data_IF_162197156875
#
_entry.id   IF_162197156875
#
_cell.length_a   1.000
_cell.length_b   1.000
_cell.length_c   1.000
_cell.angle_alpha   90.00
_cell.angle_beta   90.00
_cell.angle_gamma   90.00
#
_symmetry.space_group_name_H-M   'P 1'
#
loop_
_entity.id
_entity.type
_entity.pdbx_description
1 polymer ?
#
# COMPACT_ATOMS: atom_id res chain seq x y z
N UNK A 1 -10.05 -2.88 16.97
CA UNK A 1 -9.23 -1.66 16.34
C UNK A 1 -9.05 -1.70 14.98
N UNK A 2 -10.24 -1.07 14.00
CA UNK A 2 -9.59 -0.70 12.17
C UNK A 2 -8.58 -0.51 11.99
N UNK A 3 -7.79 -0.97 11.35
CA UNK A 3 -6.04 -0.78 10.54
C UNK A 3 -6.59 0.23 9.82
N UNK A 4 -5.79 1.56 10.28
CA UNK A 4 -5.91 2.35 9.18
C UNK A 4 -4.67 2.43 8.07
N UNK A 5 -4.65 2.82 6.75
CA UNK A 5 -3.60 2.79 5.76
C UNK A 5 -3.96 4.50 5.12
N UNK A 6 -2.65 4.54 4.83
CA UNK A 6 -2.53 5.55 4.83
C UNK A 6 -1.48 5.86 3.61
N UNK A 7 -2.24 6.83 2.69
CA UNK A 7 -1.74 6.55 1.31
C UNK A 7 -2.89 6.86 0.10
N UNK A 8 -2.37 7.17 -0.95
CA UNK A 8 -3.26 7.81 -1.87
C UNK A 8 -3.89 5.93 -2.55
N UNK A 9 -5.10 5.88 -3.05
CA UNK A 9 -5.53 4.66 -3.21
C UNK A 9 -5.54 4.67 -4.90
N UNK A 10 -4.77 5.26 -5.07
CA UNK A 10 -4.40 5.47 -6.79
C UNK A 10 -2.30 5.03 -7.15
N UNK A 11 -1.70 5.17 -5.88
CA UNK A 11 -1.00 4.72 -5.60
C UNK A 11 -0.22 3.42 -5.21
N UNK A 12 0.41 2.33 -6.25
CA UNK A 12 0.85 1.22 -6.38
C UNK A 12 1.35 0.54 -5.07
N UNK A 13 1.80 1.00 -4.24
CA UNK A 13 2.62 0.93 -3.17
C UNK A 13 1.35 0.40 -2.00
N UNK A 14 0.65 1.74 -1.83
CA UNK A 14 -0.95 1.24 -0.65
C UNK A 14 -2.02 0.45 -1.31
N UNK A 15 -1.92 0.83 -2.73
CA UNK A 15 -2.90 -0.22 -3.47
C UNK A 15 -2.45 -2.14 -3.00
N UNK A 16 -0.99 -2.37 -2.98
CA UNK A 16 -0.43 -3.74 -2.02
C UNK A 16 -1.06 -3.84 -0.95
N UNK A 17 -1.37 -3.23 -0.05
CA UNK A 17 -1.33 -3.25 0.87
C UNK A 17 -3.12 -3.46 1.50
N UNK A 18 -3.61 -2.92 0.51
CA UNK A 18 -5.08 -3.08 1.02
C UNK A 18 -5.48 -4.23 0.19
N UNK A 19 -4.92 -4.88 -1.12
CA UNK A 19 -5.54 -5.79 -1.37
C UNK A 19 -5.44 -7.12 -0.55
N UNK A 20 -3.87 -7.05 0.58
CA UNK A 20 -3.87 -8.16 1.54
C UNK A 20 -4.61 -7.67 2.55
N UNK A 21 -5.25 -6.47 2.96
CA UNK A 21 -6.21 -6.41 3.90
C UNK A 21 -7.15 -7.05 4.17
N UNK A 22 -8.14 -7.20 2.29
CA UNK A 22 -9.22 -6.91 1.83
C UNK A 22 -9.34 -8.78 1.65
N UNK A 23 -7.76 -9.56 1.01
CA UNK A 23 -7.84 -11.06 1.07
C UNK A 23 -7.95 -11.90 2.46
N UNK A 24 -7.41 -11.16 3.39
CA UNK A 24 -7.99 -11.18 4.71
C UNK A 24 -8.80 -11.07 5.51
N UNK A 25 -9.69 -10.59 5.07
CA UNK A 25 -11.59 -9.77 5.61
C UNK A 25 -11.14 -8.96 6.79
N UNK A 26 -9.97 -8.32 6.51
CA UNK A 26 -9.88 -7.29 7.80
C UNK A 26 -10.25 -6.10 7.33
N UNK A 27 -11.41 -5.25 8.46
CA UNK A 27 -11.92 -4.21 8.09
C UNK A 27 -10.73 -2.58 8.39
N UNK A 28 -10.22 -1.92 7.23
CA UNK A 28 -9.52 -0.87 7.68
C UNK A 28 -9.93 0.56 6.93
N UNK A 29 -9.65 1.29 7.35
CA UNK A 29 -9.97 3.01 7.05
C UNK A 29 -8.56 3.15 5.97
N UNK A 30 -9.18 4.03 4.77
CA UNK A 30 -8.46 4.41 4.14
C UNK A 30 -8.32 6.08 4.50
N UNK A 31 -6.94 5.80 5.00
CA UNK A 31 -6.63 8.17 4.89
C UNK A 31 -5.60 8.04 3.82
N UNK A 32 -6.69 9.36 2.81
CA UNK A 32 -5.69 9.69 1.69
C UNK A 32 -4.35 10.55 2.06
N UNK A 33 -4.02 10.65 1.35
CA UNK A 33 -2.78 11.33 1.37
C UNK A 33 -2.15 12.04 -0.03
N UNK A 34 -2.16 13.31 -0.13
CA UNK A 34 -2.17 14.08 -0.93
C UNK A 34 -0.77 14.51 -1.37
N UNK A 35 0.21 12.89 -2.11
CA UNK A 35 1.38 13.25 -2.81
C UNK A 35 1.56 14.63 -3.80
N UNK A 36 0.92 14.86 -4.14
CA UNK A 36 1.13 16.21 -5.31
C UNK A 36 1.59 17.26 -4.34
N UNK A 37 0.86 17.87 -3.05
CA UNK A 37 0.86 18.58 -2.57
C UNK A 37 1.92 18.21 -1.41
N UNK A 38 2.56 17.25 -1.79
CA UNK A 38 4.00 16.72 -0.39
C UNK A 38 3.28 16.53 0.59
N UNK A 39 2.17 15.97 1.31
CA UNK A 39 1.75 16.02 2.67
C UNK A 39 2.50 14.92 3.08
N UNK A 40 2.86 14.32 2.68
CA UNK A 40 3.95 12.95 3.18
C UNK A 40 5.31 13.65 4.06
N UNK A 41 5.80 14.28 3.52
CA UNK A 41 6.66 15.17 3.83
C UNK A 41 6.70 16.47 4.64
N UNK A 42 5.49 16.53 5.01
CA UNK A 42 5.19 17.53 6.73
C UNK A 42 5.42 16.61 7.67
N UNK A 43 5.61 18.08 8.92
CA UNK A 43 6.07 16.99 10.01
C UNK A 43 5.13 15.99 10.98
N UNK A 44 3.60 16.25 10.96
CA UNK A 44 2.59 15.59 10.85
C UNK A 44 2.89 14.10 10.52
N UNK A 45 3.08 13.79 9.64
CA UNK A 45 3.57 12.87 8.75
C UNK A 45 4.88 12.13 9.15
N UNK A 46 5.76 12.91 8.57
CA UNK A 46 7.32 12.24 9.05
C UNK A 46 7.16 11.48 10.82
N UNK A 47 6.33 12.61 11.56
CA UNK A 47 6.45 11.95 12.60
C UNK A 47 5.87 10.25 13.08
N UNK A 48 5.22 9.90 11.90
CA UNK A 48 4.48 8.35 11.82
C UNK A 48 5.24 7.80 10.78
N UNK A 49 6.13 8.29 10.35
CA UNK A 49 6.76 7.68 8.78
C UNK A 49 8.19 8.45 8.29
N UNK A 50 9.21 8.56 9.25
CA UNK A 50 10.17 9.22 9.07
C UNK A 50 10.98 9.43 7.75
N UNK A 51 10.52 8.57 6.66
CA UNK A 51 11.37 8.26 5.74
C UNK A 51 10.11 9.66 4.34
N UNK A 52 8.92 9.99 4.95
CA UNK A 52 8.30 10.59 4.33
C UNK A 52 7.39 9.85 3.07
N UNK A 53 7.55 8.53 3.22
CA UNK A 53 6.83 7.78 1.98
C UNK A 53 5.48 6.83 2.26
N UNK A 54 4.38 6.97 1.26
CA UNK A 54 4.02 6.18 1.32
C UNK A 54 4.01 4.44 0.77
N UNK A 55 3.09 3.82 1.29
CA UNK A 55 1.92 3.65 2.56
C UNK A 55 2.71 3.59 4.01
N UNK A 56 1.78 3.94 4.77
CA UNK A 56 1.61 3.60 6.04
C UNK A 56 0.95 2.60 6.36
N UNK A 57 0.86 1.47 7.69
CA UNK A 57 0.25 0.87 7.93
C UNK A 57 -0.39 1.17 9.33
N UNK A 58 -1.06 1.45 9.94
CA UNK A 58 -1.21 1.52 11.65
C UNK A 58 -2.34 0.42 11.85
N UNK A 59 -1.93 -0.35 13.08
CA UNK A 59 -2.63 -0.92 13.81
C UNK A 59 -2.85 -0.84 15.52
N UNK A 60 -3.23 -0.20 16.01
CA UNK A 60 -3.37 0.35 17.24
C UNK A 60 -1.44 0.64 17.43
N UNK A 61 -1.08 -0.06 18.20
CA UNK A 61 0.10 0.52 18.56
C UNK A 61 1.60 -0.08 17.24
N UNK A 62 1.52 -0.35 16.65
CA UNK A 62 1.68 -0.95 15.49
C UNK A 62 1.48 -0.36 14.30
N UNK A 63 3.12 0.05 13.80
CA UNK A 63 3.35 0.79 12.54
C UNK A 63 4.14 0.14 11.85
N UNK A 64 4.04 -0.32 10.67
CA UNK A 64 4.65 -0.97 9.29
C UNK A 64 4.80 -0.17 8.30
N UNK A 65 5.84 -0.47 7.54
CA UNK A 65 5.98 0.84 5.91
C UNK A 65 7.25 0.05 5.70
N UNK A 66 7.76 -0.49 4.39
CA UNK A 66 8.10 -1.26 3.40
C UNK A 66 8.19 -0.34 2.17
N UNK A 67 9.54 0.09 2.13
CA UNK A 67 10.32 0.24 0.38
C UNK A 67 10.74 -1.35 -0.20
N UNK A 68 10.31 -1.94 -1.14
CA UNK A 68 11.55 -3.09 -1.53
C UNK A 68 11.05 -3.36 -2.92
N UNK A 69 10.46 -2.53 -3.27
CA UNK A 69 10.12 -2.79 -5.04
C UNK A 69 11.06 -3.35 -5.77
N UNK A 70 12.25 -2.87 -6.32
CA UNK A 70 12.97 -3.58 -6.81
C UNK A 70 13.54 -4.85 -6.50
N UNK A 71 13.97 -4.70 -5.22
CA UNK A 71 14.62 -6.06 -4.46
C UNK A 71 12.30 -7.77 -5.32
N UNK A 72 11.74 -7.18 -5.46
CA UNK A 72 10.69 -8.23 -5.90
C UNK A 72 10.98 -8.53 -7.59
N UNK A 73 11.32 -7.79 -7.81
CA UNK A 73 11.79 -8.16 -9.69
C UNK A 73 13.50 -8.48 -9.54
N UNK A 74 14.13 -8.37 -8.99
CA UNK A 74 15.63 -8.81 -9.50
C UNK A 74 15.93 -9.88 -8.41
N UNK A 75 15.02 -10.34 -7.70
CA UNK A 75 14.84 -11.79 -7.25
C UNK A 75 14.00 -13.26 -7.85
N UNK A 76 14.79 -14.06 -8.77
CA UNK A 76 13.97 -14.75 -9.50
C UNK A 76 12.80 -15.20 -8.84
N UNK A 77 12.16 -16.04 -7.88
CA UNK A 77 12.03 -16.56 -7.01
C UNK A 77 10.42 -16.32 -6.74
N UNK A 78 11.02 -14.41 -6.16
CA UNK A 78 10.31 -13.77 -5.37
C UNK A 78 9.25 -12.82 -6.35
N UNK A 79 10.26 -12.36 -8.12
CA UNK A 79 9.78 -11.72 -9.47
C UNK A 79 8.72 -13.15 -9.75
N UNK A 80 8.64 -14.46 -10.00
CA UNK A 80 8.13 -15.94 -10.47
C UNK A 80 6.82 -16.03 -9.28
N UNK A 81 7.16 -15.44 -8.02
CA UNK A 81 5.74 -15.59 -7.03
C UNK A 81 4.60 -14.38 -7.37
N UNK A 82 5.51 -13.29 -7.38
CA UNK A 82 4.51 -11.59 -7.93
C UNK A 82 4.33 -11.75 -9.04
N UNK A 83 4.52 -12.37 -10.36
CA UNK A 83 4.02 -12.51 -11.75
C UNK A 83 3.01 -13.61 -11.33
N UNK A 84 2.78 -14.25 -10.82
CA UNK A 84 1.55 -15.61 -10.22
C UNK A 84 0.47 -14.38 -9.42
N UNK A 85 1.17 -13.96 -8.19
CA UNK A 85 -0.31 -13.02 -7.54
C UNK A 85 -1.07 -11.90 -8.88
N UNK A 86 0.75 -11.08 -9.62
CA UNK A 86 -0.61 -10.17 -10.51
C UNK A 86 -1.71 -10.87 -11.47
N UNK A 87 -1.25 -11.89 -11.84
CA UNK A 87 -2.10 -12.88 -12.53
C UNK A 87 -3.62 -13.00 -12.08
N UNK A 88 -3.82 -13.07 -10.95
CA UNK A 88 -4.98 -13.76 -10.33
C UNK A 88 -6.04 -12.96 -10.55
N UNK A 89 -7.49 -13.12 -10.53
CA UNK A 89 -8.59 -12.34 -11.43
C UNK A 89 -9.03 -11.63 -10.28
N UNK A 90 -8.91 -11.57 -8.78
CA UNK A 90 -9.00 -10.37 -7.75
C UNK A 90 -7.51 -9.28 -8.06
N UNK A 91 -6.86 -9.55 -8.52
CA UNK A 91 -5.71 -8.48 -8.58
C UNK A 91 -6.16 -7.83 -10.14
N UNK A 92 -7.13 -8.88 -10.87
CA UNK A 92 -7.39 -7.78 -11.85
C UNK A 92 -8.33 -7.39 -11.97
N UNK A 93 -9.41 -7.56 -11.18
CA UNK A 93 -10.94 -6.58 -11.15
C UNK A 93 -10.09 -5.33 -9.86
N UNK A 94 -9.39 -5.14 -9.29
CA UNK A 94 -8.58 -4.37 -8.59
C UNK A 94 -8.31 -3.02 -9.93
N UNK A 95 -7.35 -3.69 -10.70
CA UNK A 95 -7.21 -3.00 -11.84
C UNK A 95 -7.93 -2.20 -12.49
N UNK A 96 -8.99 -2.86 -12.91
CA UNK A 96 -10.42 -2.27 -13.30
C UNK A 96 -10.51 -1.29 -12.59
N UNK A 97 -11.23 -1.04 -11.34
CA UNK A 97 -11.84 -0.39 -10.29
C UNK A 97 -11.12 0.91 -10.04
N UNK A 98 -9.45 0.88 -10.28
CA UNK A 98 -8.58 1.47 -10.17
C UNK A 98 -8.68 2.45 -11.61
N UNK A 99 -9.28 1.92 -12.50
CA UNK A 99 -9.48 2.66 -13.68
C UNK A 99 -10.31 3.62 -14.20
N UNK A 100 -11.50 3.37 -13.10
CA UNK A 100 -12.54 3.78 -13.23
C UNK A 100 -12.57 4.95 -12.38
N UNK A 101 -11.66 5.69 -11.52
CA UNK A 101 -11.47 6.75 -10.58
C UNK A 101 -10.18 7.69 -11.09
#
# INVERSE_FOLDING_TARGET
>A
MVVKVYGPVKAACPQRVMVCLLEKGVNFEIVDVNLEVGEQKRPQFLSRQPFGQVPVVEDGDFRLFVKLGHLVTERKNVNAWWKDISNRPAWKKLMSLASDY
#
